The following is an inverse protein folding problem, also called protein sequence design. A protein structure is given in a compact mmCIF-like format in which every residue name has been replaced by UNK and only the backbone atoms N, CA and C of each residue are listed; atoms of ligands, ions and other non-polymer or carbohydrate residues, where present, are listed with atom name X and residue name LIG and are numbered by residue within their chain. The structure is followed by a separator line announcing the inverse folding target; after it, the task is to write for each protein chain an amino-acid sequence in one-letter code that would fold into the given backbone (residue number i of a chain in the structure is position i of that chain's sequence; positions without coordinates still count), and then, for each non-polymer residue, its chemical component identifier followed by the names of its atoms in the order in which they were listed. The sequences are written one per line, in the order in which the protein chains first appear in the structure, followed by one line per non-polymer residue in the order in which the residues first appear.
data_IF_308853062030
#
_entry.id   IF_308853062030
#
_cell.length_a   1.000
_cell.length_b   1.000
_cell.length_c   1.000
_cell.angle_alpha   90.00
_cell.angle_beta   90.00
_cell.angle_gamma   90.00
#
_symmetry.space_group_name_H-M   'P 1'
#
loop_
_entity.id
_entity.type
_entity.pdbx_description
1 polymer ?
#
# COMPACT_ATOMS: atom_id res chain seq x y z
N UNK A 1 3.35 -19.52 9.50
CA UNK A 1 4.37 -18.47 9.94
C UNK A 1 3.78 -17.08 9.39
N UNK A 2 3.04 -16.56 10.17
CA UNK A 2 1.80 -15.17 9.54
C UNK A 2 3.41 -14.24 9.64
N UNK A 3 3.60 -13.79 8.32
CA UNK A 3 4.12 -12.67 7.60
C UNK A 3 3.66 -11.33 8.38
N UNK A 4 4.13 -10.79 9.58
CA UNK A 4 4.04 -9.73 10.46
C UNK A 4 2.91 -8.49 9.44
N UNK A 5 1.91 -7.59 9.40
CA UNK A 5 1.82 -6.95 8.76
C UNK A 5 3.53 -5.83 8.02
N UNK A 6 3.98 -5.29 9.23
CA UNK A 6 5.58 -4.63 8.52
C UNK A 6 5.98 -5.17 7.92
N UNK A 7 6.30 -6.48 8.43
CA UNK A 7 7.43 -7.15 7.48
C UNK A 7 6.79 -7.72 5.72
N UNK A 8 5.37 -7.66 5.76
CA UNK A 8 4.99 -7.89 4.18
C UNK A 8 5.25 -6.29 3.83
N UNK A 9 5.08 -4.84 3.99
CA UNK A 9 5.01 -4.01 4.00
C UNK A 9 6.87 -3.63 3.84
N UNK A 10 7.75 -4.21 4.67
CA UNK A 10 9.10 -4.16 4.48
C UNK A 10 9.56 -5.38 3.38
N UNK A 11 9.25 -6.43 2.87
CA UNK A 11 9.51 -6.68 1.86
C UNK A 11 9.51 -6.26 0.68
N UNK A 12 7.83 -5.58 0.32
CA UNK A 12 7.36 -4.76 -0.58
C UNK A 12 8.33 -3.65 -0.73
N UNK A 13 8.75 -2.66 -0.34
CA UNK A 13 9.62 -1.55 0.05
C UNK A 13 10.71 -2.58 -0.73
N UNK A 14 11.45 -3.26 0.09
CA UNK A 14 12.95 -4.19 -0.63
C UNK A 14 12.81 -4.66 -2.11
N UNK A 15 11.64 -5.17 -2.11
CA UNK A 15 11.29 -5.68 -3.74
C UNK A 15 11.41 -4.55 -4.71
N UNK A 16 10.14 -3.61 -4.50
CA UNK A 16 10.00 -2.61 -5.48
C UNK A 16 11.35 -1.87 -5.63
N UNK A 17 12.27 -1.45 -4.74
CA UNK A 17 13.22 -0.81 -4.59
C UNK A 17 14.43 -1.09 -5.60
N UNK A 18 14.39 -2.60 -5.46
CA UNK A 18 15.06 -3.33 -6.27
C UNK A 18 15.22 -3.58 -7.46
N UNK A 19 13.50 -4.13 -7.45
CA UNK A 19 13.09 -4.10 -9.38
C UNK A 19 12.95 -3.08 -10.19
N UNK A 20 13.21 -1.58 -9.27
CA UNK A 20 13.10 -0.09 -10.44
C UNK A 20 13.91 0.89 -9.60
N UNK A 21 15.05 0.39 -10.22
CA UNK A 21 16.83 1.24 -10.10
C UNK A 21 15.49 2.81 -10.33
N UNK A 22 16.03 3.75 -9.40
CA UNK A 22 16.12 5.48 -10.01
C UNK A 22 15.03 5.27 -9.55
N UNK A 23 14.02 4.66 -8.70
CA UNK A 23 12.54 4.72 -8.26
C UNK A 23 12.78 4.53 -6.85
N UNK A 24 11.38 5.17 -5.71
CA UNK A 24 11.79 4.85 -4.43
C UNK A 24 10.00 4.78 -4.06
N UNK A 25 10.07 3.34 -3.56
CA UNK A 25 8.33 3.16 -3.31
C UNK A 25 8.60 3.48 -1.81
N UNK A 26 7.04 4.45 -1.69
CA UNK A 26 6.26 4.47 -0.50
C UNK A 26 5.05 4.54 -0.13
N UNK A 27 4.71 3.57 0.60
CA UNK A 27 3.89 2.67 0.74
C UNK A 27 2.64 3.59 1.27
N UNK A 28 1.48 3.94 2.03
CA UNK A 28 0.58 4.18 2.28
C UNK A 28 -1.00 3.42 2.92
N UNK A 29 -0.95 3.85 4.13
CA UNK A 29 -2.18 2.57 4.55
C UNK A 29 -3.33 3.63 5.03
N UNK A 30 -4.69 2.95 4.58
CA UNK A 30 -5.71 4.49 4.92
C UNK A 30 -5.99 4.01 6.49
N UNK A 31 -5.92 5.21 7.22
CA UNK A 31 -6.03 5.19 8.74
C UNK A 31 -7.68 4.58 8.96
N UNK A 32 -7.90 4.20 9.93
CA UNK A 32 -8.91 3.15 10.55
C UNK A 32 -10.32 4.19 11.12
N UNK A 33 -9.82 5.06 10.71
CA UNK A 33 -11.01 6.17 10.86
C UNK A 33 -11.43 7.50 9.89
N UNK A 34 -10.86 6.75 8.31
CA UNK A 34 -11.40 7.38 7.12
C UNK A 34 -10.65 9.13 7.49
N UNK A 35 -9.97 9.55 8.37
CA UNK A 35 -9.03 10.77 8.46
C UNK A 35 -8.41 10.99 7.60
N UNK A 36 -7.51 10.25 6.38
CA UNK A 36 -6.67 10.15 5.40
C UNK A 36 -5.65 8.74 5.43
N UNK A 37 -4.27 9.06 4.89
CA UNK A 37 -3.43 8.23 5.02
C UNK A 37 -2.16 8.24 5.86
N UNK A 38 -1.32 7.17 6.46
CA UNK A 38 -0.38 7.48 6.71
C UNK A 38 0.36 6.35 6.13
N UNK A 39 1.71 7.12 5.94
CA UNK A 39 2.88 6.13 5.34
C UNK A 39 3.94 5.21 6.60
N UNK A 40 4.04 3.89 5.71
CA UNK A 40 4.13 2.63 6.51
C UNK A 40 5.77 2.67 5.91
N UNK A 41 6.10 2.43 6.83
CA UNK A 41 7.87 2.16 6.93
C UNK A 41 7.89 1.13 7.57
N UNK A 42 9.55 0.91 7.61
CA UNK A 42 10.20 -0.26 8.26
C UNK A 42 10.48 0.05 9.85
N UNK A 43 10.25 1.04 10.51
CA UNK A 43 10.58 1.64 11.15
C UNK A 43 8.79 1.76 12.13
N UNK A 44 8.04 1.64 11.30
CA UNK A 44 6.05 1.74 12.11
C UNK A 44 5.41 2.50 10.72
N UNK A 45 5.21 3.84 11.62
CA UNK A 45 4.19 4.57 10.67
C UNK A 45 4.19 5.81 11.07
N UNK A 46 4.56 6.87 9.60
CA UNK A 46 4.84 7.99 9.90
C UNK A 46 3.00 8.92 9.55
N UNK A 47 2.74 9.67 10.63
CA UNK A 47 1.58 10.56 10.21
C UNK A 47 2.01 11.71 9.28
N UNK A 48 0.89 11.84 7.85
CA UNK A 48 1.64 12.76 7.04
C UNK A 48 0.90 14.31 7.84
N UNK A 49 1.62 15.05 7.33
CA UNK A 49 1.42 16.34 7.42
C UNK A 49 -0.41 16.80 6.57
N UNK A 50 -1.30 17.76 6.98
CA UNK A 50 -2.65 18.05 6.91
C UNK A 50 -2.45 18.41 4.51
N UNK A 51 -1.66 18.42 4.76
CA UNK A 51 -1.18 18.99 2.72
C UNK A 51 -0.54 17.58 2.03
N UNK A 52 0.13 17.07 3.02
CA UNK A 52 0.60 15.89 2.14
C UNK A 52 -0.56 14.89 2.20
N UNK A 53 -2.02 14.51 3.20
CA UNK A 53 -2.85 13.76 3.20
C UNK A 53 -4.10 14.17 1.77
N UNK A 54 -4.56 15.86 2.06
CA UNK A 54 -5.07 16.33 0.57
C UNK A 54 -4.41 16.26 -0.51
N UNK A 55 -2.83 16.26 -1.00
CA UNK A 55 -2.07 15.66 -1.88
C UNK A 55 -2.48 14.28 -2.13
N UNK A 56 -2.27 13.37 -1.23
CA UNK A 56 -2.46 11.92 -1.61
C UNK A 56 -3.61 11.65 -1.46
N UNK A 57 -4.52 11.95 -1.09
CA UNK A 57 -6.07 11.62 -0.79
C UNK A 57 -6.40 11.91 -2.58
N UNK A 58 -6.35 13.11 -2.80
CA UNK A 58 -6.65 13.52 -4.38
C UNK A 58 -5.86 12.67 -5.59
N UNK A 59 -4.40 11.84 -5.41
CA UNK A 59 -4.22 11.00 -5.80
C UNK A 59 -4.80 10.02 -5.61
N UNK A 60 -5.21 9.11 -4.81
CA UNK A 60 -6.25 8.06 -5.34
C UNK A 60 -7.16 7.91 -5.64
N UNK A 61 -8.08 9.41 -5.39
CA UNK A 61 -9.32 9.61 -5.84
C UNK A 61 -9.24 9.98 -7.69
N UNK A 62 -8.04 10.31 -8.37
CA UNK A 62 -7.63 10.19 -9.51
C UNK A 62 -7.33 8.76 -9.63
N UNK A 63 -6.39 7.65 -9.13
CA UNK A 63 -6.33 6.71 -9.83
C UNK A 63 -7.79 5.71 -9.92
N UNK A 64 -8.97 5.95 -8.63
CA UNK A 64 -9.96 5.83 -8.69
C UNK A 64 -10.61 5.37 -10.23
N UNK A 65 -10.35 6.51 -10.84
CA UNK A 65 -10.82 7.26 -12.09
C UNK A 65 -10.11 6.49 -13.05
N UNK A 66 -8.54 6.54 -13.24
CA UNK A 66 -7.64 6.43 -13.94
C UNK A 66 -6.52 5.81 -13.38
N UNK A 67 -6.03 4.59 -14.21
CA UNK A 67 -5.06 3.73 -14.11
C UNK A 67 -3.42 4.58 -14.37
N UNK A 68 -2.88 4.71 -13.13
CA UNK A 68 -1.54 5.36 -13.76
C UNK A 68 -0.64 4.31 -13.50
N UNK A 69 0.47 4.03 -14.31
CA UNK A 69 1.59 3.82 -13.96
C UNK A 69 2.31 3.41 -12.49
N UNK A 70 2.43 4.88 -12.33
CA UNK A 70 3.17 5.37 -10.73
C UNK A 70 2.02 4.34 -9.48
N UNK A 71 1.31 4.80 -9.81
CA UNK A 71 0.39 4.40 -8.17
C UNK A 71 -0.29 2.80 -8.63
N UNK A 72 -0.12 2.07 -7.51
CA UNK A 72 -1.36 0.96 -7.27
C UNK A 72 -1.89 0.81 -6.37
N UNK A 73 -3.18 0.50 -6.52
CA UNK A 73 -3.91 0.37 -5.14
C UNK A 73 -4.33 -0.77 -4.46
N UNK A 74 -3.81 -0.93 -3.29
CA UNK A 74 -4.08 -2.16 -1.89
C UNK A 74 -5.90 -2.25 -1.93
N UNK A 75 -5.97 -3.07 -2.37
CA UNK A 75 -7.72 -2.91 -1.92
C UNK A 75 -8.13 -4.80 -1.72
N UNK A 76 -8.86 -4.37 -0.72
CA UNK A 76 -9.60 -5.20 -0.11
C UNK A 76 -11.19 -5.60 0.03
N UNK A 77 -11.78 -6.50 -0.53
CA UNK A 77 -13.42 -6.67 -0.31
C UNK A 77 -13.82 -5.56 -1.08
N UNK A 78 -13.57 -4.93 -2.11
CA UNK A 78 -13.50 -3.98 -3.29
C UNK A 78 -13.39 -2.42 -2.12
N UNK A 79 -12.97 -2.79 -1.12
CA UNK A 79 -12.39 -0.92 -0.62
C UNK A 79 -10.81 -0.69 -0.67
N UNK A 80 -10.50 0.07 -0.75
CA UNK A 80 -9.20 0.61 -0.95
C UNK A 80 -8.88 1.02 0.45
N UNK A 81 -7.55 0.23 1.12
CA UNK A 81 -7.32 -0.28 2.22
C UNK A 81 -5.84 0.84 2.21
N UNK A 82 -5.23 1.05 0.96
CA UNK A 82 -3.82 1.88 1.31
C UNK A 82 -3.62 2.22 -0.35
N UNK A 83 -2.18 1.97 -0.98
CA UNK A 83 -2.16 2.36 -2.02
C UNK A 83 -0.47 2.31 -2.00
N UNK A 84 0.57 1.86 -3.33
CA UNK A 84 1.84 2.15 -3.17
C UNK A 84 1.50 3.17 -4.34
N UNK A 85 3.08 4.13 -3.93
CA UNK A 85 3.12 5.13 -4.77
C UNK A 85 4.73 5.05 -5.33
N UNK A 86 4.88 4.92 -6.38
CA UNK A 86 6.61 4.83 -6.84
C UNK A 86 6.96 6.53 -7.05
N UNK A 87 7.65 7.31 -6.16
CA UNK A 87 8.52 8.11 -5.74
C UNK A 87 9.50 8.26 -7.14
N UNK A 88 9.93 9.15 -8.04
CA UNK A 88 10.75 8.86 -8.86
C UNK A 88 11.79 9.79 -8.23
N UNK A 89 12.91 9.29 -8.72
CA UNK A 89 14.37 9.70 -8.30
C UNK A 89 15.10 10.80 -9.67
N UNK A 90 14.84 10.35 -10.83
CA UNK A 90 15.22 11.03 -11.66
C UNK A 90 14.48 10.83 -13.20
N UNK A 91 14.92 11.75 -14.51
CA UNK A 91 13.91 11.90 -15.25
C UNK A 91 13.30 10.71 -16.16
N UNK A 92 13.49 9.42 -15.89
CA UNK A 92 13.16 8.44 -16.44
C UNK A 92 11.71 8.05 -16.38
N UNK A 93 10.78 7.81 -17.20
CA UNK A 93 9.41 7.72 -17.04
C UNK A 93 9.36 5.93 -16.58
N UNK A 94 8.23 5.37 -15.91
CA UNK A 94 8.23 4.12 -15.75
C UNK A 94 7.92 3.11 -17.33
N UNK A 95 8.53 2.49 -17.74
CA UNK A 95 8.07 1.50 -18.51
C UNK A 95 7.09 0.61 -18.54
N UNK A 96 6.27 -0.04 -19.72
CA UNK A 96 5.33 -0.75 -19.26
C UNK A 96 5.82 -1.93 -18.78
N UNK A 97 6.50 -2.55 -18.33
CA UNK A 97 6.65 -3.91 -17.56
C UNK A 97 7.10 -3.36 -16.27
N UNK A 98 7.56 -2.57 -15.46
CA UNK A 98 8.06 -1.86 -14.35
C UNK A 98 6.96 -1.43 -13.87
N UNK A 99 5.63 -0.61 -14.58
CA UNK A 99 4.19 -0.53 -14.04
C UNK A 99 3.35 -1.60 -14.04
N UNK A 100 3.51 -2.78 -14.90
CA UNK A 100 2.84 -4.16 -14.73
C UNK A 100 3.21 -4.69 -13.25
N UNK A 101 4.38 -4.81 -13.10
CA UNK A 101 5.42 -5.41 -11.59
C UNK A 101 4.97 -4.91 -10.44
N UNK A 102 5.05 -3.47 -10.78
CA UNK A 102 3.75 -2.49 -9.05
C UNK A 102 2.94 -3.07 -9.22
N UNK A 103 1.47 -3.15 -10.14
CA UNK A 103 0.12 -4.08 -9.96
C UNK A 103 0.48 -5.09 -9.69
N UNK A 104 1.54 -6.00 -10.34
CA UNK A 104 1.26 -7.42 -9.52
C UNK A 104 1.50 -7.77 -8.19
N UNK A 105 2.78 -6.54 -7.61
CA UNK A 105 2.80 -6.65 -6.41
C UNK A 105 2.00 -6.14 -5.34
N UNK A 106 0.96 -5.25 -5.54
CA UNK A 106 0.30 -4.78 -5.13
C UNK A 106 -1.30 -6.06 -5.08
N UNK A 107 -1.25 -6.25 -5.76
CA UNK A 107 -2.44 -7.46 -5.80
C UNK A 107 -1.86 -8.23 -5.35
N UNK A 108 -1.09 -9.32 -4.77
CA UNK A 108 -0.34 -10.22 -3.91
C UNK A 108 -0.34 -9.62 -2.52
N UNK A 109 0.22 -8.25 -2.52
CA UNK A 109 0.21 -7.90 -1.49
C UNK A 109 -1.37 -7.58 -0.40
N UNK A 110 -2.26 -7.33 -1.96
CA UNK A 110 -4.12 -6.91 -1.36
C UNK A 110 -4.74 -8.02 -0.71
N UNK A 111 -3.95 -9.48 -1.29
CA UNK A 111 -4.34 -11.15 -0.89
C UNK A 111 -3.95 -11.59 0.20
N UNK A 112 -2.55 -11.09 0.70
CA UNK A 112 -1.95 -10.82 1.66
C UNK A 112 -2.46 -10.31 3.05
N UNK A 113 -3.01 -8.84 2.69
CA UNK A 113 -3.77 -8.22 3.67
C UNK A 113 -4.93 -9.07 3.83
N UNK A 114 -5.51 -9.44 2.94
CA UNK A 114 -6.66 -10.38 3.06
C UNK A 114 -6.60 -11.45 4.40
N UNK A 115 -5.82 -12.65 3.55
CA UNK A 115 -5.50 -13.19 5.19
C UNK A 115 -5.03 -12.54 6.69
N UNK A 116 -4.12 -11.51 6.73
CA UNK A 116 -3.78 -11.00 7.80
C UNK A 116 -4.99 -10.13 8.63
N UNK A 117 -5.73 -9.40 7.60
CA UNK A 117 -6.75 -9.11 8.60
C UNK A 117 -8.20 -9.67 8.91
N UNK A 118 -8.41 -11.09 8.02
CA UNK A 118 -8.86 -12.34 8.89
C UNK A 118 -8.69 -13.18 9.75
N UNK A 119 -7.28 -13.07 9.94
CA UNK A 119 -6.25 -13.52 10.95
C UNK A 119 -6.92 -12.74 12.16
N UNK A 120 -6.85 -11.50 12.46
CA UNK A 120 -7.12 -10.60 13.82
C UNK A 120 -8.52 -10.57 13.47
N UNK A 121 -9.51 -10.46 12.44
CA UNK A 121 -10.61 -10.52 12.62
C UNK A 121 -11.17 -12.17 13.72
N UNK A 122 -10.26 -12.95 13.48
CA UNK A 122 -10.63 -14.65 13.87
C UNK A 122 -10.22 -14.25 15.95
N UNK A 123 -9.19 -13.56 15.78
CA UNK A 123 -7.93 -13.62 16.60
C UNK A 123 -8.81 -12.64 17.80
N UNK A 124 -9.52 -11.57 17.29
CA UNK A 124 -10.34 -10.33 18.32
C UNK A 124 -11.96 -11.29 18.56
N UNK A 125 -12.53 -11.90 18.12
CA UNK A 125 -13.50 -12.81 17.99
C UNK A 125 -13.26 -14.17 18.49
N UNK A 126 -12.67 -14.80 19.45
CA UNK A 126 -12.40 -15.94 20.21
C UNK A 126 -13.56 -16.63 21.00
N UNK A 127 -14.13 -15.14 21.80
CA UNK A 127 -15.54 -16.02 22.14
C UNK A 127 -16.75 -15.12 22.16
N UNK A 128 -17.66 -15.35 21.57
CA UNK A 128 -18.84 -15.25 21.91
C UNK A 128 -19.68 -17.00 20.85
N UNK A 129 -19.51 -17.66 21.65
CA UNK A 129 -20.27 -18.87 21.86
C UNK A 129 -20.38 -18.86 22.98
N UNK A 130 -21.77 -18.37 23.63
CA UNK A 130 -22.54 -19.00 24.64
C UNK A 130 -24.21 -19.17 24.11
#
# INVERSE_FOLDING_TARGET
SILNRKELFANMHDILDDAIPGWKSRIFEKNINDDGYREVVQSGHIPLGEDEVERVCGIVEQEETKETPEIALLKYDNMVCGFVYMERLRESKLNYREADCIRQMANIASGSLKNLMLMKRYIRYPFMTN
#
